data_IF_790967966263
#
_entry.id   IF_790967966263
#
_cell.length_a   1.000
_cell.length_b   1.000
_cell.length_c   1.000
_cell.angle_alpha   90.00
_cell.angle_beta   90.00
_cell.angle_gamma   90.00
#
_symmetry.space_group_name_H-M   'P 1'
#
loop_
_entity.id
_entity.type
_entity.pdbx_description
1 polymer ?
#
# COMPACT_ATOMS: atom_id res chain seq x y z
N UNK A 1 7.40 10.69 -29.32
CA UNK A 1 6.98 9.43 -29.01
C UNK A 1 6.40 8.83 -28.29
N UNK A 2 5.03 8.10 -27.56
CA UNK A 2 4.82 8.04 -26.11
C UNK A 2 5.15 6.57 -26.33
N UNK A 3 6.01 6.15 -25.26
CA UNK A 3 6.40 4.36 -25.51
C UNK A 3 5.29 4.32 -24.13
N UNK A 4 4.20 3.19 -25.74
CA UNK A 4 2.99 2.69 -24.96
C UNK A 4 3.36 1.61 -23.91
N UNK A 5 2.24 1.54 -23.25
CA UNK A 5 2.17 1.03 -22.05
C UNK A 5 2.18 -0.24 -22.36
N UNK A 6 3.45 -1.34 -21.70
CA UNK A 6 3.51 -2.51 -22.35
C UNK A 6 3.64 -3.32 -20.98
N UNK A 7 2.73 -3.87 -20.31
CA UNK A 7 2.31 -4.12 -19.02
C UNK A 7 3.26 -5.94 -18.75
N UNK A 8 3.51 -6.27 -19.96
CA UNK A 8 3.61 -7.73 -20.67
C UNK A 8 5.09 -8.31 -20.34
N UNK A 9 6.24 -6.70 -19.84
CA UNK A 9 7.47 -6.96 -19.85
C UNK A 9 7.67 -6.63 -18.55
N UNK A 10 6.70 -6.42 -17.51
CA UNK A 10 7.26 -6.42 -16.20
C UNK A 10 7.57 -8.00 -15.28
N UNK A 11 8.89 -8.03 -15.35
CA UNK A 11 8.90 -9.92 -14.57
C UNK A 11 10.01 -9.82 -13.63
N UNK A 12 9.43 -10.32 -12.62
CA UNK A 12 10.59 -10.44 -11.50
C UNK A 12 10.48 -10.06 -10.66
N UNK A 13 10.54 -9.89 -9.26
CA UNK A 13 10.30 -10.07 -7.90
C UNK A 13 10.59 -7.86 -7.22
N UNK A 14 10.34 -7.15 -8.69
CA UNK A 14 10.09 -5.83 -8.26
C UNK A 14 9.01 -5.54 -8.69
N UNK A 15 8.51 -6.31 -9.67
CA UNK A 15 6.96 -6.07 -10.13
C UNK A 15 5.63 -7.00 -9.21
N UNK A 16 4.60 -6.04 -8.99
CA UNK A 16 3.66 -6.80 -9.02
C UNK A 16 2.52 -8.09 -9.71
N UNK A 17 3.28 -9.26 -9.27
CA UNK A 17 2.54 -9.96 -10.19
C UNK A 17 0.70 -10.32 -10.76
N UNK A 18 0.25 -9.41 -9.12
CA UNK A 18 -1.20 -8.98 -8.84
C UNK A 18 -1.87 -8.18 -9.88
N UNK A 19 -0.89 -6.84 -9.77
CA UNK A 19 -1.42 -5.95 -10.92
C UNK A 19 -1.19 -6.64 -11.89
N UNK A 20 -0.21 -7.10 -12.64
CA UNK A 20 -0.53 -7.99 -14.22
C UNK A 20 -1.36 -8.52 -14.19
N UNK A 21 -1.62 -9.56 -13.45
CA UNK A 21 -3.04 -10.58 -13.59
C UNK A 21 -4.26 -9.64 -13.48
N UNK A 22 -4.45 -8.24 -12.66
CA UNK A 22 -5.89 -7.46 -12.59
C UNK A 22 -5.31 -7.10 -14.24
N UNK A 23 -4.37 -6.38 -14.58
CA UNK A 23 -4.20 -5.60 -16.22
C UNK A 23 -4.67 -6.66 -16.96
N UNK A 24 -4.30 -7.95 -17.04
CA UNK A 24 -4.65 -8.90 -17.86
C UNK A 24 -6.06 -8.67 -17.75
N UNK A 25 -6.72 -9.13 -16.68
CA UNK A 25 -8.18 -9.29 -16.31
C UNK A 25 -9.08 -8.32 -17.21
N UNK A 26 -8.79 -6.88 -17.43
CA UNK A 26 -9.16 -6.07 -17.71
C UNK A 26 -8.80 -5.14 -18.58
N UNK A 27 -7.58 -6.60 -19.74
CA UNK A 27 -7.66 -5.59 -21.22
C UNK A 27 -8.34 -5.74 -21.80
N UNK A 28 -8.63 -5.05 -22.73
CA UNK A 28 -9.96 -4.72 -23.66
C UNK A 28 -11.11 -4.24 -23.12
N UNK A 29 -11.00 -3.48 -21.88
CA UNK A 29 -12.00 -2.71 -21.26
C UNK A 29 -12.90 -1.03 -22.32
N UNK A 30 -13.80 -1.40 -22.26
CA UNK A 30 -14.24 -0.31 -23.15
C UNK A 30 -13.86 1.30 -23.11
N UNK A 31 -13.33 1.30 -21.95
CA UNK A 31 -12.57 2.45 -21.37
C UNK A 31 -11.52 2.63 -21.86
N UNK A 32 -10.24 1.98 -22.48
CA UNK A 32 -9.01 2.01 -22.57
C UNK A 32 -8.53 1.51 -21.56
N UNK A 33 -7.14 1.93 -21.76
CA UNK A 33 -5.77 1.57 -20.70
C UNK A 33 -6.23 2.37 -19.48
N UNK A 34 -6.10 1.41 -18.12
CA UNK A 34 -6.35 2.19 -17.01
C UNK A 34 -5.43 2.51 -16.90
N UNK A 35 -5.75 3.68 -16.09
CA UNK A 35 -5.11 5.29 -15.46
C UNK A 35 -4.71 5.21 -13.98
N UNK A 36 -4.08 5.72 -13.53
CA UNK A 36 -3.78 6.09 -11.88
C UNK A 36 -3.99 7.17 -11.29
N UNK A 37 -4.38 7.46 -10.41
CA UNK A 37 -4.81 8.88 -9.52
C UNK A 37 -3.79 8.72 -8.26
N UNK A 38 -3.36 9.90 -8.17
CA UNK A 38 -3.36 10.41 -6.49
C UNK A 38 -4.78 11.31 -5.65
N UNK A 39 -5.00 10.44 -4.35
CA UNK A 39 -5.66 11.45 -3.45
C UNK A 39 -5.21 12.34 -2.81
N UNK A 40 -5.09 13.17 -2.12
CA UNK A 40 -4.35 13.88 -1.08
C UNK A 40 -4.18 13.29 -0.36
N UNK A 41 -4.95 12.39 0.43
CA UNK A 41 -4.25 11.65 1.37
C UNK A 41 -3.03 10.12 0.57
N UNK A 42 -2.23 11.16 -0.10
CA UNK A 42 -1.27 9.75 -1.22
C UNK A 42 -1.98 8.12 -1.20
N UNK A 43 -3.41 7.91 -1.32
CA UNK A 43 -3.95 6.94 -1.52
C UNK A 43 -3.76 7.29 -3.60
N UNK A 44 -3.29 5.69 -3.97
CA UNK A 44 -3.36 5.31 -5.53
C UNK A 44 -4.84 4.82 -5.55
N UNK A 45 -5.24 5.51 -6.89
CA UNK A 45 -6.54 4.76 -7.44
C UNK A 45 -6.30 4.39 -8.81
N UNK A 46 -6.77 3.26 -9.20
CA UNK A 46 -6.67 2.52 -10.16
C UNK A 46 -8.23 2.63 -11.38
N UNK A 47 -7.82 2.58 -12.53
CA UNK A 47 -9.32 2.49 -12.97
C UNK A 47 -10.05 3.23 -14.38
N UNK A 48 -11.17 3.74 -14.74
CA UNK A 48 -11.27 4.77 -15.67
C UNK A 48 -12.54 6.00 -15.71
N UNK A 49 -12.21 7.04 -16.27
CA UNK A 49 -13.01 7.78 -16.12
C UNK A 49 -13.65 7.64 -17.51
N UNK A 50 -15.17 7.39 -17.52
CA UNK A 50 -15.83 7.71 -18.88
C UNK A 50 -16.40 9.24 -18.85
N UNK A 51 -16.84 8.95 -20.32
CA UNK A 51 -17.28 10.67 -20.72
C UNK A 51 -18.34 11.77 -19.81
N UNK A 52 -19.52 10.82 -19.06
CA UNK A 52 -20.38 11.27 -17.87
C UNK A 52 -19.48 12.06 -16.71
N UNK A 53 -18.35 11.58 -16.24
CA UNK A 53 -17.19 11.63 -15.00
C UNK A 53 -17.34 10.68 -14.23
N UNK A 54 -18.12 9.75 -13.97
CA UNK A 54 -18.46 8.73 -13.60
C UNK A 54 -16.74 7.85 -13.72
N UNK A 55 -16.14 7.53 -12.19
CA UNK A 55 -14.85 6.91 -12.23
C UNK A 55 -15.19 5.06 -11.74
N UNK A 56 -14.54 4.54 -12.76
CA UNK A 56 -14.98 3.34 -12.13
C UNK A 56 -13.78 2.57 -11.60
N UNK A 57 -13.50 1.91 -11.16
CA UNK A 57 -12.23 1.81 -10.22
C UNK A 57 -11.89 1.34 -9.28
N UNK A 58 -10.81 1.18 -8.35
CA UNK A 58 -10.87 0.52 -7.04
C UNK A 58 -9.22 1.42 -6.44
N UNK A 59 -8.90 0.49 -5.36
CA UNK A 59 -8.03 1.36 -4.60
C UNK A 59 -6.60 0.73 -5.36
N UNK A 60 -5.79 1.40 -6.11
CA UNK A 60 -4.38 0.75 -6.06
C UNK A 60 -3.61 -0.31 -5.64
N UNK A 61 -3.70 -0.21 -3.95
CA UNK A 61 -3.55 -1.35 -3.04
C UNK A 61 -4.05 -2.89 -3.21
N UNK A 62 -5.41 -2.29 -2.99
CA UNK A 62 -6.34 -3.64 -3.33
C UNK A 62 -5.45 -4.69 -4.51
N UNK A 63 -5.62 -4.02 -5.86
CA UNK A 63 -5.00 -4.79 -6.89
C UNK A 63 -3.73 -5.07 -6.93
N UNK A 64 -2.79 -4.51 -5.75
CA UNK A 64 -1.42 -4.68 -5.38
C UNK A 64 -1.39 -6.21 -4.67
N UNK A 65 -2.38 -6.34 -3.77
CA UNK A 65 -2.81 -7.13 -3.15
C UNK A 65 -3.62 -8.50 -3.59
N UNK A 66 -4.61 -8.56 -4.13
CA UNK A 66 -5.59 -9.68 -4.52
C UNK A 66 -5.86 -9.79 -5.88
N UNK A 67 -5.41 -9.15 -7.04
CA UNK A 67 -4.94 -9.08 -7.90
C UNK A 67 -6.37 -9.18 -9.05
N UNK A 68 -6.73 -10.24 -9.66
CA UNK A 68 -7.75 -10.88 -10.38
C UNK A 68 -9.31 -10.69 -9.48
N UNK A 69 -8.68 -10.47 -8.17
CA UNK A 69 -9.81 -10.36 -7.17
C UNK A 69 -10.14 -9.24 -6.87
N UNK A 70 -9.22 -8.10 -6.81
CA UNK A 70 -9.90 -6.64 -6.80
C UNK A 70 -11.26 -6.43 -7.32
N UNK A 71 -12.14 -5.72 -7.17
CA UNK A 71 -13.64 -5.71 -7.30
C UNK A 71 -13.19 -3.96 -7.79
N UNK A 72 -14.18 -4.16 -9.16
CA UNK A 72 -14.10 -2.61 -9.71
C UNK A 72 -15.56 -2.14 -8.82
N UNK A 73 -15.47 -0.78 -8.59
CA UNK A 73 -16.75 -0.07 -8.42
C UNK A 73 -16.81 1.64 -9.39
N UNK A 74 -18.19 1.52 -9.41
CA UNK A 74 -18.53 2.78 -9.84
C UNK A 74 -18.54 4.05 -8.90
N UNK A 75 -18.10 4.80 -8.97
CA UNK A 75 -18.26 6.13 -8.20
C UNK A 75 -18.72 7.49 -9.20
N UNK A 76 -19.73 8.40 -8.61
CA UNK A 76 -20.13 9.42 -9.00
C UNK A 76 -19.22 10.39 -9.74
N UNK A 77 -17.95 10.45 -9.59
CA UNK A 77 -17.16 10.97 -10.07
C UNK A 77 -15.61 10.66 -9.37
N UNK A 78 -14.82 11.09 -10.06
CA UNK A 78 -13.62 10.79 -9.33
C UNK A 78 -13.33 11.73 -7.84
N UNK A 79 -13.17 11.44 -6.83
CA UNK A 79 -13.05 11.96 -5.36
C UNK A 79 -12.30 13.68 -5.51
N UNK A 80 -12.99 14.48 -4.74
CA UNK A 80 -12.44 15.74 -5.16
C UNK A 80 -11.09 15.69 -4.51
N UNK A 81 -10.00 16.30 -5.15
CA UNK A 81 -8.44 16.63 -4.76
C UNK A 81 -7.57 14.98 -5.37
N UNK A 82 -8.35 14.01 -6.30
CA UNK A 82 -7.70 13.16 -6.60
C UNK A 82 -6.81 13.74 -8.45
N UNK A 83 -5.99 13.68 -8.18
CA UNK A 83 -5.06 14.25 -9.37
C UNK A 83 -4.79 12.89 -10.20
N UNK A 84 -4.87 12.65 -11.65
CA UNK A 84 -4.33 11.68 -12.54
C UNK A 84 -2.67 12.01 -12.34
N UNK A 85 -2.10 10.60 -12.60
CA UNK A 85 -0.90 10.40 -12.73
C UNK A 85 -0.34 9.84 -14.12
N UNK A 86 -0.11 10.86 -14.94
CA UNK A 86 0.02 10.21 -16.17
C UNK A 86 1.31 9.51 -16.73
N UNK A 87 2.76 10.12 -16.21
CA UNK A 87 3.59 9.23 -15.91
C UNK A 87 3.41 8.12 -15.25
N UNK A 88 2.88 7.87 -14.18
CA UNK A 88 2.94 6.57 -13.57
C UNK A 88 3.39 5.18 -13.99
N UNK A 89 3.28 4.87 -15.13
CA UNK A 89 3.24 3.72 -15.74
C UNK A 89 4.48 3.30 -16.23
N UNK A 90 5.08 5.08 -17.09
CA UNK A 90 7.03 4.72 -16.81
C UNK A 90 7.77 4.53 -15.56
N UNK A 91 6.88 5.79 -14.54
CA UNK A 91 7.79 5.68 -13.69
C UNK A 91 7.56 4.25 -12.90
N UNK A 92 6.57 3.57 -13.06
CA UNK A 92 6.21 2.07 -12.05
C UNK A 92 7.45 1.09 -13.30
N UNK A 93 7.21 1.28 -14.54
CA UNK A 93 8.31 0.35 -15.15
C UNK A 93 9.42 0.79 -14.59
N UNK A 94 9.91 1.59 -14.19
CA UNK A 94 11.76 1.69 -13.83
C UNK A 94 11.74 1.20 -12.72
N UNK A 95 11.16 1.60 -11.48
CA UNK A 95 11.01 1.23 -9.94
C UNK A 95 10.23 0.19 -9.38
N UNK A 96 9.32 -0.41 -9.94
CA UNK A 96 8.61 -1.00 -9.88
C UNK A 96 7.72 -0.99 -8.49
N UNK A 97 7.63 -1.88 -7.70
CA UNK A 97 6.40 -1.23 -6.53
C UNK A 97 7.37 -0.22 -5.79
N UNK A 98 7.93 0.26 -5.95
CA UNK A 98 8.32 1.56 -5.11
C UNK A 98 7.84 2.60 -5.86
N UNK A 99 7.56 2.55 -7.15
CA UNK A 99 6.39 3.60 -7.53
C UNK A 99 5.07 4.22 -6.25
N UNK A 100 4.77 2.95 -5.60
CA UNK A 100 3.50 2.67 -4.74
C UNK A 100 3.83 3.43 -3.26
N UNK A 101 4.97 2.85 -2.97
CA UNK A 101 5.23 2.58 -1.26
C UNK A 101 7.56 3.61 -1.59
N UNK A 102 7.17 5.23 -2.21
CA UNK A 102 8.29 5.85 -1.85
C UNK A 102 9.22 6.07 -0.91
N UNK A 103 8.45 5.73 0.77
CA UNK A 103 9.02 5.57 1.57
C UNK A 103 9.46 4.50 2.01
N UNK A 104 9.52 3.40 1.55
CA UNK A 104 9.95 2.32 2.03
C UNK A 104 9.15 1.47 3.40
N UNK A 105 7.65 1.70 3.06
CA UNK A 105 6.74 1.84 4.39
C UNK A 105 6.08 0.31 4.47
N UNK A 106 5.39 0.30 3.69
CA UNK A 106 4.73 -0.37 3.37
C UNK A 106 4.98 -2.26 2.77
N UNK A 107 4.23 -3.04 3.60
CA UNK A 107 4.72 -4.46 3.41
C UNK A 107 4.04 -5.14 1.91
N UNK A 108 4.48 -5.57 0.74
CA UNK A 108 4.01 -5.91 -0.22
C UNK A 108 4.21 -7.78 -0.20
N UNK A 109 3.32 -8.75 -0.67
CA UNK A 109 3.88 -9.79 -1.05
C UNK A 109 4.87 -9.85 -2.13
N UNK A 110 5.91 -10.47 -1.55
CA UNK A 110 7.17 -10.53 -1.84
C UNK A 110 8.14 -9.52 -1.17
N UNK A 111 8.37 -8.45 -0.47
CA UNK A 111 8.62 -8.08 0.14
C UNK A 111 9.94 -8.44 0.98
N UNK A 112 9.84 -9.58 1.24
CA UNK A 112 10.73 -10.40 2.15
C UNK A 112 12.23 -10.40 0.80
N UNK A 113 11.97 -10.45 -0.46
CA UNK A 113 12.94 -10.40 -1.35
C UNK A 113 13.33 -8.79 -1.90
N UNK A 114 12.78 -7.50 -0.97
CA UNK A 114 13.18 -6.42 -1.22
C UNK A 114 14.41 -5.80 -1.04
N UNK A 115 15.00 -6.82 -0.08
CA UNK A 115 15.88 -5.95 0.81
C UNK A 115 17.49 -7.14 0.57
N UNK A 116 18.71 -6.39 0.50
CA UNK A 116 19.97 -6.58 0.54
C UNK A 116 20.36 -6.20 1.76
N UNK A 117 20.72 -6.78 2.55
CA UNK A 117 21.03 -6.49 4.07
C UNK A 117 22.71 -6.64 4.05
N UNK A 118 23.29 -5.53 4.67
CA UNK A 118 24.86 -5.70 5.12
C UNK A 118 24.81 -5.30 6.22
N UNK A 119 25.21 -6.42 7.40
CA UNK A 119 25.15 -5.68 8.66
C UNK A 119 24.11 -4.83 9.44
N UNK A 120 24.16 -3.84 9.59
CA UNK A 120 23.23 -2.29 9.86
C UNK A 120 22.19 -1.76 8.65
N UNK A 121 22.88 -2.25 7.40
CA UNK A 121 22.53 -1.12 6.55
C UNK A 121 21.68 -1.87 5.31
N UNK A 122 20.70 -2.01 4.62
CA UNK A 122 20.15 -2.50 3.75
C UNK A 122 19.56 -1.92 2.65
N UNK A 123 19.76 -2.64 1.34
CA UNK A 123 19.35 -1.67 0.04
C UNK A 123 18.51 -1.63 -0.37
N UNK A 124 17.72 -1.28 -0.96
CA UNK A 124 15.95 -1.70 -1.80
C UNK A 124 16.66 -2.04 -3.47
N UNK A 125 16.47 -3.78 -3.43
CA UNK A 125 16.39 -4.19 -4.57
C UNK A 125 15.53 -4.26 -6.00
N UNK A 126 14.68 -3.40 -5.23
CA UNK A 126 13.37 -3.28 -5.94
C UNK A 126 13.49 -1.62 -7.07
N UNK A 127 13.92 -0.83 -6.24
CA UNK A 127 14.10 0.56 -6.95
C UNK A 127 15.49 0.58 -7.31
N UNK A 128 16.93 -0.01 -6.34
CA UNK A 128 17.88 0.50 -6.32
C UNK A 128 18.62 1.97 -5.49
N UNK A 129 17.53 2.51 -5.26
CA UNK A 129 17.77 3.96 -4.97
C UNK A 129 17.66 4.27 -3.84
N UNK A 130 17.17 3.19 -2.19
CA UNK A 130 16.80 3.19 -1.53
C UNK A 130 17.69 3.10 -0.60
N UNK A 131 18.46 3.21 0.38
CA UNK A 131 19.80 2.58 1.46
C UNK A 131 18.86 2.65 2.97
N UNK A 132 18.87 2.26 3.71
CA UNK A 132 18.17 2.26 5.18
C UNK A 132 19.61 1.96 5.98
N UNK A 133 19.37 2.51 7.22
CA UNK A 133 20.05 2.09 8.72
C UNK A 133 19.47 1.61 9.48
N UNK A 134 19.69 0.57 10.19
CA UNK A 134 19.42 0.14 11.48
C UNK A 134 19.68 0.92 12.51
N UNK A 135 19.02 1.86 13.43
CA UNK A 135 18.80 2.31 13.97
C UNK A 135 18.09 1.73 15.06
N UNK A 136 19.11 1.61 16.36
CA UNK A 136 18.61 1.31 17.56
C UNK A 136 18.81 2.22 19.06
N UNK A 137 17.62 1.75 19.34
CA UNK A 137 17.63 3.15 20.94
C UNK A 137 16.99 2.49 21.91
N UNK A 138 16.95 2.57 23.38
CA UNK A 138 16.51 2.69 24.04
C UNK A 138 15.70 3.57 24.97
N UNK A 139 14.55 3.28 25.19
CA UNK A 139 13.50 4.75 26.07
C UNK A 139 13.50 4.38 27.56
N UNK A 140 13.30 5.12 28.19
CA UNK A 140 13.08 4.82 29.47
C UNK A 140 11.85 5.24 29.41
N UNK A 141 10.19 4.44 29.81
CA UNK A 141 9.24 5.18 29.82
C UNK A 141 8.46 5.10 30.98
N UNK A 142 7.71 5.96 31.39
CA UNK A 142 7.36 6.04 32.65
C UNK A 142 5.93 6.53 32.18
N UNK A 143 5.01 5.29 32.91
CA UNK A 143 3.74 4.55 32.52
C UNK A 143 2.82 4.86 33.81
N UNK A 144 2.03 5.99 34.09
CA UNK A 144 0.29 5.82 34.99
C UNK A 144 -0.36 5.14 34.78
N UNK A 145 -1.16 5.13 35.59
CA UNK A 145 -2.56 4.01 35.37
C UNK A 145 -3.42 4.92 36.72
N UNK A 146 -4.83 5.08 36.93
CA UNK A 146 -5.72 5.39 37.46
C UNK A 146 -5.42 3.92 38.19
N UNK A 147 -5.50 3.24 39.61
CA UNK A 147 -5.89 2.09 39.61
C UNK A 147 -7.31 1.98 40.96
N UNK A 148 -8.45 1.59 40.17
CA UNK A 148 -9.47 1.32 40.96
C UNK A 148 -9.23 1.10 42.89
N UNK A 149 -9.50 1.79 43.79
CA UNK A 149 -9.49 1.88 45.04
C UNK A 149 -10.26 0.78 45.62
N UNK A 150 -9.39 -0.30 46.05
CA UNK A 150 -10.49 -1.30 47.11
C UNK A 150 -11.72 -0.23 47.83
N UNK A 151 -12.90 -0.72 47.38
CA UNK A 151 -13.92 -0.29 48.16
C UNK A 151 -13.97 -1.34 49.40
N UNK A 152 -13.78 -0.79 50.49
CA UNK A 152 -14.36 -1.10 51.89
C UNK A 152 -15.03 -2.58 51.87
N UNK A 153 -16.03 -2.59 51.27
CA UNK A 153 -17.33 -3.69 51.16
C UNK A 153 -17.19 -4.05 49.86
N UNK A 154 -16.11 -4.56 49.39
CA UNK A 154 -16.18 -5.01 48.17
C UNK A 154 -16.29 -7.03 48.83
N UNK A 155 -17.03 -7.80 47.93
CA UNK A 155 -17.34 -9.01 48.58
C UNK A 155 -15.82 -9.87 48.25
N UNK A 156 -15.12 -9.31 47.67
CA UNK A 156 -13.53 -10.25 46.96
C UNK A 156 -12.77 -9.48 48.16
N UNK A 157 -12.69 -8.85 48.64
CA UNK A 157 -11.92 -8.44 50.02
C UNK A 157 -12.05 -9.39 51.22
N UNK A 158 -13.10 -10.17 51.42
CA UNK A 158 -13.52 -10.78 52.80
C UNK A 158 -13.27 -12.01 52.52
N UNK A 159 -12.67 -12.54 51.43
CA UNK A 159 -12.04 -13.69 51.34
C UNK A 159 -10.62 -14.38 51.72
N UNK A 160 -9.95 -13.24 51.54
CA UNK A 160 -8.32 -12.82 51.88
C UNK A 160 -8.28 -12.81 53.35
N UNK A 161 -9.35 -12.36 54.39
CA UNK A 161 -8.80 -12.56 55.35
C UNK A 161 -9.46 -13.34 56.41
N UNK A 162 -10.38 -14.45 55.77
CA UNK A 162 -10.43 -15.80 56.44
C UNK A 162 -9.92 -16.70 56.40
N UNK A 163 -8.37 -16.56 55.92
CA UNK A 163 -7.48 -17.75 56.13
C UNK A 163 -6.36 -17.43 56.32
#
# INVERSE_FOLDING_TARGET
>A
MTDAFQPKQWVGEKYSPNLQKWLAKNDGSPWGTARVWIAADATYWIGWVDDDGWFYGTRLMCVMVDGRKAEVYAHPAVPEGVIEQPDFWAHYGAVGRCAVDQDHTRGFIGDETRWAVDGNTRECLWCGDCRQTLRRWQEVVNRQAWEIAPTPNSPLTQLEQAA
#
